data_IF_611614505172
#
_entry.id   IF_611614505172
#
_cell.length_a   1.000
_cell.length_b   1.000
_cell.length_c   1.000
_cell.angle_alpha   90.00
_cell.angle_beta   90.00
_cell.angle_gamma   90.00
#
_symmetry.space_group_name_H-M   'P 1'
#
loop_
_entity.id
_entity.type
_entity.pdbx_description
1 polymer ?
#
# COMPACT_ATOMS: atom_id res chain seq x y z
N UNK A 1 5.59 17.88 -3.50
CA UNK A 1 4.63 18.73 -3.23
C UNK A 1 4.08 17.67 -2.64
N UNK A 2 3.59 18.06 -0.75
CA UNK A 2 3.40 17.21 0.19
C UNK A 2 1.52 16.50 -0.12
N UNK A 3 0.92 17.55 -0.90
CA UNK A 3 -0.50 17.26 -1.56
C UNK A 3 -0.41 15.83 -2.51
N UNK A 4 0.73 16.10 -3.29
CA UNK A 4 0.44 15.12 -4.36
C UNK A 4 1.40 13.94 -4.14
N UNK A 5 1.73 14.19 -2.89
CA UNK A 5 2.04 12.97 -2.24
C UNK A 5 0.98 11.50 -2.06
N UNK A 6 0.03 12.37 -1.37
CA UNK A 6 -1.05 11.66 -0.92
C UNK A 6 -2.08 11.08 -2.07
N UNK A 7 -2.16 11.84 -3.23
CA UNK A 7 -2.81 11.62 -4.43
C UNK A 7 -2.39 10.30 -4.97
N UNK A 8 -3.38 9.40 -5.74
CA UNK A 8 -2.79 8.38 -6.20
C UNK A 8 -1.78 7.14 -5.60
N UNK A 9 -1.52 7.64 -4.56
CA UNK A 9 -0.33 6.51 -3.39
C UNK A 9 -1.18 5.19 -3.40
N UNK A 10 -2.47 5.02 -2.86
CA UNK A 10 -2.77 3.85 -2.81
C UNK A 10 -3.20 3.27 -4.07
N UNK A 11 -3.07 3.73 -5.03
CA UNK A 11 -3.28 2.96 -6.20
C UNK A 11 -1.54 2.68 -6.73
N UNK A 12 -1.20 3.69 -6.94
CA UNK A 12 0.22 3.34 -6.80
C UNK A 12 0.83 2.23 -6.21
N UNK A 13 0.53 2.02 -4.94
CA UNK A 13 1.09 0.81 -4.45
C UNK A 13 0.46 -0.80 -4.98
N UNK A 14 -0.90 -0.64 -5.43
CA UNK A 14 -1.54 -1.66 -5.53
C UNK A 14 -1.27 -1.89 -7.20
N UNK A 15 -0.59 -0.89 -7.82
CA UNK A 15 0.21 -0.95 -9.25
C UNK A 15 1.58 -1.43 -8.96
N UNK A 16 2.32 -1.51 -7.75
CA UNK A 16 3.51 -2.39 -7.97
C UNK A 16 3.12 -3.68 -7.18
N UNK A 17 2.25 -4.19 -6.16
CA UNK A 17 2.15 -5.19 -5.95
C UNK A 17 1.24 -6.08 -7.07
N UNK A 18 0.86 -5.84 -8.17
CA UNK A 18 0.27 -6.44 -8.92
C UNK A 18 1.62 -6.76 -9.90
N UNK A 19 2.47 -5.61 -10.53
CA UNK A 19 3.38 -6.27 -10.94
C UNK A 19 4.31 -7.26 -9.87
N UNK A 20 4.88 -6.90 -8.92
CA UNK A 20 5.32 -7.98 -8.22
C UNK A 20 5.01 -9.36 -8.37
N UNK A 21 3.22 -9.42 -7.87
CA UNK A 21 2.62 -10.91 -7.93
C UNK A 21 2.71 -11.68 -9.15
N UNK A 22 3.30 -10.38 -10.70
CA UNK A 22 3.28 -11.24 -12.26
C UNK A 22 5.11 -11.61 -11.76
N UNK A 23 5.65 -10.74 -11.33
CA UNK A 23 6.70 -11.58 -11.61
C UNK A 23 7.73 -12.53 -10.54
N UNK A 24 7.20 -12.25 -9.79
CA UNK A 24 7.48 -12.92 -8.22
C UNK A 24 6.16 -14.09 -8.19
N UNK A 25 5.37 -14.67 -8.77
CA UNK A 25 4.36 -14.97 -8.32
C UNK A 25 3.60 -14.89 -6.88
N UNK A 26 3.94 -14.46 -5.89
CA UNK A 26 3.52 -13.95 -4.79
C UNK A 26 2.52 -12.62 -4.80
N UNK A 27 1.24 -13.32 -4.23
CA UNK A 27 0.31 -11.98 -4.07
C UNK A 27 0.67 -10.93 -2.78
N UNK A 28 1.21 -10.17 -2.43
CA UNK A 28 1.20 -9.76 -1.55
C UNK A 28 0.55 -8.83 -0.48
N UNK A 29 0.15 -8.99 0.44
CA UNK A 29 -0.31 -8.13 1.42
C UNK A 29 -0.25 -6.36 0.78
N UNK A 30 -1.50 -5.83 1.33
CA UNK A 30 -1.70 -4.40 0.57
C UNK A 30 -0.36 -4.10 1.69
N UNK A 31 -0.35 -3.69 2.86
CA UNK A 31 0.44 -3.26 4.00
C UNK A 31 2.77 -3.47 3.41
N UNK A 32 2.31 -4.85 2.78
CA UNK A 32 3.55 -4.97 2.37
C UNK A 32 4.07 -4.32 1.20
N UNK A 33 3.17 -4.32 0.10
CA UNK A 33 3.13 -3.63 -0.72
C UNK A 33 3.93 -1.99 -0.97
N UNK A 34 3.48 -1.48 -0.03
CA UNK A 34 4.50 -0.18 0.45
C UNK A 34 5.92 -0.12 0.37
N UNK A 35 6.21 -1.20 0.81
CA UNK A 35 7.66 -1.63 0.75
C UNK A 35 8.70 -2.16 -0.65
N UNK A 36 7.35 -3.05 -1.23
CA UNK A 36 7.23 -3.09 -3.30
C UNK A 36 7.38 -1.72 -3.50
N UNK A 37 6.86 -0.82 -3.12
CA UNK A 37 6.87 0.26 -3.89
C UNK A 37 8.31 0.57 -4.08
N UNK A 38 8.53 1.18 -2.61
CA UNK A 38 9.59 1.70 -2.16
C UNK A 38 10.82 1.06 -2.68
N UNK A 39 10.85 -0.04 -3.10
CA UNK A 39 12.06 -1.40 -3.66
C UNK A 39 12.40 -0.70 -4.94
N UNK A 40 10.86 -1.03 -5.50
CA UNK A 40 11.23 -0.37 -7.39
C UNK A 40 11.27 0.65 -7.62
N UNK A 41 11.11 1.87 -6.46
CA UNK A 41 11.58 3.27 -7.04
C UNK A 41 13.14 3.37 -6.32
N UNK A 42 13.72 2.74 -5.73
CA UNK A 42 14.85 2.84 -5.07
C UNK A 42 15.68 2.07 -6.22
N UNK A 43 14.99 0.81 -7.19
CA UNK A 43 15.74 0.11 -8.28
C UNK A 43 16.07 1.05 -9.28
N UNK A 44 14.79 1.83 -9.70
CA UNK A 44 14.93 2.77 -10.67
C UNK A 44 16.05 3.72 -10.62
N UNK A 45 15.66 4.23 -9.35
CA UNK A 45 17.43 5.16 -9.02
C UNK A 45 18.18 4.55 -9.12
N UNK A 46 18.90 3.45 -8.85
CA UNK A 46 19.97 2.90 -9.25
C UNK A 46 19.93 2.72 -10.65
N UNK A 47 19.07 2.60 -10.93
CA UNK A 47 19.65 2.22 -12.93
C UNK A 47 19.92 3.09 -13.50
N UNK A 48 19.35 4.80 -12.98
CA UNK A 48 18.96 6.07 -13.41
C UNK A 48 20.99 6.88 -12.87
N UNK A 49 21.10 6.38 -11.84
CA UNK A 49 22.57 6.27 -11.62
C UNK A 49 23.62 5.86 -11.79
N UNK A 50 23.35 4.60 -11.94
CA UNK A 50 24.51 3.36 -12.04
C UNK A 50 24.79 2.92 -11.34
N UNK A 51 24.67 3.40 -10.38
CA UNK A 51 24.54 2.50 -8.53
C UNK A 51 23.82 1.34 -8.22
N UNK A 52 24.91 0.50 -7.59
CA UNK A 52 24.80 -0.63 -7.24
C UNK A 52 24.33 -0.54 -5.89
N UNK A 53 23.28 -1.56 -5.08
CA UNK A 53 22.89 -1.08 -3.80
C UNK A 53 21.52 -2.62 -3.78
N UNK A 54 22.19 -3.41 -2.56
CA UNK A 54 21.35 -4.37 -1.90
C UNK A 54 20.23 -3.70 -1.26
N UNK A 55 18.61 -4.15 -1.77
CA UNK A 55 17.37 -2.89 -1.38
C UNK A 55 16.93 -4.83 -0.79
N UNK A 56 16.81 -4.45 0.68
CA UNK A 56 16.09 -5.52 1.43
C UNK A 56 14.49 -4.83 2.12
N UNK A 57 13.56 -5.66 2.21
CA UNK A 57 12.56 -5.36 2.58
C UNK A 57 12.07 -6.97 2.86
N UNK A 58 11.05 -6.22 4.17
CA UNK A 58 10.50 -7.51 4.30
C UNK A 58 8.72 -7.41 3.92
N UNK A 59 8.82 -9.04 3.85
CA UNK A 59 6.84 -9.64 3.03
C UNK A 59 6.70 -10.20 4.20
N UNK A 60 5.60 -9.61 4.49
CA UNK A 60 4.56 -9.92 5.45
C UNK A 60 3.05 -10.31 4.93
N UNK A 61 2.61 -11.40 5.58
CA UNK A 61 0.97 -11.34 5.54
C UNK A 61 1.03 -11.85 3.92
N UNK A 62 -0.15 -12.25 3.33
CA UNK A 62 -0.37 -12.45 2.01
C UNK A 62 -1.91 -11.65 1.40
N UNK A 63 -1.86 -11.35 -0.16
CA UNK A 63 -2.94 -10.62 -0.25
C UNK A 63 -4.44 -11.62 -0.16
N UNK A 64 -4.37 -13.07 -0.33
CA UNK A 64 -5.37 -13.74 -0.35
C UNK A 64 -6.64 -12.73 0.26
N UNK A 65 -6.60 -12.78 1.54
CA UNK A 65 -7.46 -11.82 2.91
C UNK A 65 -7.54 -10.59 2.43
N UNK A 66 -7.28 -10.04 1.11
CA UNK A 66 -7.21 -8.56 0.64
C UNK A 66 -7.64 -8.73 -0.46
N UNK A 67 -8.42 -9.76 -1.29
CA UNK A 67 -8.44 -10.10 -2.58
C UNK A 67 -9.96 -9.05 -3.25
N UNK A 68 -10.57 -8.53 -2.41
CA UNK A 68 -11.60 -7.41 -2.95
C UNK A 68 -10.92 -6.19 -3.03
N UNK A 69 -9.64 -5.90 -2.31
CA UNK A 69 -8.89 -4.37 -2.54
C UNK A 69 -8.55 -4.55 -4.22
N UNK A 70 -8.23 -5.91 -3.90
CA UNK A 70 -7.51 -5.92 -5.42
C UNK A 70 -8.32 -6.40 -6.56
N UNK A 71 -9.59 -7.13 -6.51
CA UNK A 71 -10.29 -6.42 -7.54
C UNK A 71 -10.86 -5.18 -7.62
N UNK A 72 -11.27 -4.29 -6.69
CA UNK A 72 -11.00 -2.71 -6.92
C UNK A 72 -10.17 -2.40 -7.54
N UNK A 73 -8.66 -2.51 -7.65
CA UNK A 73 -7.65 -1.79 -7.93
C UNK A 73 -7.89 -2.63 -9.52
N UNK A 74 -7.67 -4.00 -10.07
CA UNK A 74 -8.15 -4.33 -11.38
C UNK A 74 -9.48 -3.88 -12.25
N UNK A 75 -10.50 -3.57 -11.47
CA UNK A 75 -11.64 -3.12 -12.29
C UNK A 75 -11.46 -1.45 -12.57
N UNK A 76 -10.64 -0.77 -11.64
CA UNK A 76 -10.49 0.93 -11.68
C UNK A 76 -11.48 1.40 -10.84
N UNK A 77 -12.15 0.47 -10.00
CA UNK A 77 -13.06 1.69 -9.55
C UNK A 77 -11.90 1.58 -7.84
N UNK A 78 -10.96 1.47 -7.57
CA UNK A 78 -9.99 1.78 -6.38
C UNK A 78 -10.25 3.31 -6.36
N UNK A 79 -10.28 3.94 -5.61
CA UNK A 79 -9.86 5.17 -5.37
C UNK A 79 -8.86 5.94 -4.64
N UNK A 80 -7.99 7.11 -4.14
CA UNK A 80 -7.35 7.44 -3.15
C UNK A 80 -8.48 7.94 -2.29
N UNK A 81 -8.50 7.77 -1.25
CA UNK A 81 -9.27 8.30 -0.05
C UNK A 81 -8.50 8.07 1.19
N UNK A 82 -8.84 10.07 1.62
CA UNK A 82 -8.16 10.76 2.70
C UNK A 82 -9.45 10.70 3.71
N UNK A 83 -9.43 9.97 4.57
CA UNK A 83 -10.37 10.02 5.45
C UNK A 83 -11.04 11.77 6.02
N UNK A 84 -12.13 12.14 6.58
CA UNK A 84 -12.41 13.23 6.86
C UNK A 84 -12.30 12.76 8.12
N UNK A 85 -12.41 14.37 9.01
CA UNK A 85 -12.74 14.17 10.36
C UNK A 85 -13.78 13.22 10.97
N UNK A 86 -14.82 13.84 9.95
CA UNK A 86 -15.90 12.83 10.58
C UNK A 86 -16.18 11.75 10.48
N UNK A 87 -15.56 11.09 9.31
CA UNK A 87 -15.50 9.97 8.80
C UNK A 87 -14.19 9.35 9.94
N UNK A 88 -13.35 9.81 10.48
CA UNK A 88 -12.61 9.30 11.57
C UNK A 88 -13.33 9.30 13.30
N UNK A 89 -14.31 9.97 13.66
CA UNK A 89 -15.33 10.52 14.44
C UNK A 89 -15.86 9.08 14.38
N UNK A 90 -16.53 8.84 13.39
CA UNK A 90 -17.69 7.51 13.03
C UNK A 90 -16.75 6.89 13.46
N UNK A 91 -15.52 6.36 12.42
CA UNK A 91 -14.61 5.21 13.37
C UNK A 91 -14.33 4.98 14.38
N UNK A 92 -14.16 6.06 15.56
CA UNK A 92 -13.74 6.16 16.64
C UNK A 92 -15.29 5.85 17.17
N UNK A 93 -16.46 5.61 17.50
CA UNK A 93 -17.63 5.98 17.75
C UNK A 93 -17.73 4.10 17.59
N UNK A 94 -17.31 2.94 16.62
CA UNK A 94 -17.38 1.76 16.29
C UNK A 94 -16.36 0.65 17.37
N UNK A 95 -15.04 1.83 17.65
CA UNK A 95 -13.89 1.24 18.47
C UNK A 95 -15.01 0.36 20.52
N UNK A 96 -14.40 -0.53 20.61
CA UNK A 96 -15.68 -0.37 22.14
C UNK A 96 -14.87 0.50 22.90
N UNK A 97 -15.09 0.65 24.00
CA UNK A 97 -14.55 1.42 25.10
C UNK A 97 -14.15 0.13 26.25
N UNK A 98 -12.83 0.33 26.51
CA UNK A 98 -12.33 -0.91 27.78
C UNK A 98 -12.04 -0.18 29.41
N UNK A 99 -13.14 -0.10 29.96
CA UNK A 99 -12.61 0.41 31.23
C UNK A 99 -11.25 0.50 31.75
N UNK A 100 -10.92 1.41 32.10
CA UNK A 100 -9.35 1.23 32.78
C UNK A 100 -8.32 2.20 31.49
N UNK A 101 -9.17 2.00 30.43
CA UNK A 101 -7.73 1.84 29.34
C UNK A 101 -8.27 3.21 28.43
N UNK A 102 -7.39 4.22 28.57
CA UNK A 102 -7.43 5.57 28.01
C UNK A 102 -6.56 6.40 27.57
#
# INVERSE_FOLDING_TARGET
MAEQRFDGVLVAVFESAVLFSKYETILPAPESSHAIHVAIEEALKCKETGETKTILFGLTGTGYFDMQAYISYTNGTMTDYIPTDEDLEEGFKTIPQIPGIQ
#
